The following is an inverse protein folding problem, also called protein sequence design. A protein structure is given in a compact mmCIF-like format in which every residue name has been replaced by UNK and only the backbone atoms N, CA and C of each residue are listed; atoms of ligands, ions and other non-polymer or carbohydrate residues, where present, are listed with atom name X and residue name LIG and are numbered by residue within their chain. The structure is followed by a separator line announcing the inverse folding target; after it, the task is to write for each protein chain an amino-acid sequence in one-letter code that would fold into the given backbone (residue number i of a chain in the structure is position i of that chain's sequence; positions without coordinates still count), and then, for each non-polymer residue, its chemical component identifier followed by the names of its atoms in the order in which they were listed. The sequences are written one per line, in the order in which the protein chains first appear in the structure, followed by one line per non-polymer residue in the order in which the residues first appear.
data_IF_091137594250
#
_entry.id   IF_091137594250
#
_cell.length_a   1.000
_cell.length_b   1.000
_cell.length_c   1.000
_cell.angle_alpha   90.00
_cell.angle_beta   90.00
_cell.angle_gamma   90.00
#
_symmetry.space_group_name_H-M   'P 1'
#
loop_
_entity.id
_entity.type
_entity.pdbx_description
1 polymer ?
#
# COMPACT_ATOMS: atom_id res chain seq x y z
N UNK A 1 26.02 -13.92 -26.27
CA UNK A 1 25.06 -13.50 -24.66
C UNK A 1 24.78 -12.14 -24.49
N UNK A 2 25.97 -11.60 -24.77
CA UNK A 2 25.06 -9.70 -24.25
C UNK A 2 24.46 -9.28 -24.87
N UNK A 3 23.93 -9.89 -26.26
CA UNK A 3 22.95 -9.83 -27.35
C UNK A 3 21.22 -9.62 -26.98
N UNK A 4 21.32 -10.79 -26.01
CA UNK A 4 19.78 -11.41 -26.16
C UNK A 4 19.15 -10.29 -24.31
N UNK A 5 19.79 -9.63 -23.71
CA UNK A 5 19.51 -8.90 -22.74
C UNK A 5 19.12 -7.32 -23.07
N UNK A 6 20.07 -7.07 -24.44
CA UNK A 6 19.81 -6.13 -24.74
C UNK A 6 18.58 -6.09 -25.56
N UNK A 7 17.97 -7.29 -26.52
CA UNK A 7 17.45 -6.70 -27.03
C UNK A 7 15.67 -7.20 -26.57
N UNK A 8 15.41 -7.67 -25.11
CA UNK A 8 14.77 -7.63 -24.31
C UNK A 8 13.62 -6.09 -24.10
N UNK A 9 14.73 -5.18 -23.67
CA UNK A 9 14.66 -4.19 -23.54
C UNK A 9 14.24 -2.65 -24.39
N UNK A 10 15.04 -3.40 -25.69
CA UNK A 10 14.37 -1.44 -26.61
C UNK A 10 13.39 -1.80 -27.12
N UNK A 11 12.53 -2.70 -26.68
CA UNK A 11 11.69 -3.00 -27.85
C UNK A 11 9.90 -3.15 -27.23
N UNK A 12 9.92 -2.77 -25.78
CA UNK A 12 8.88 -3.32 -25.31
C UNK A 12 8.84 -1.56 -25.00
N UNK A 13 7.69 -0.82 -24.66
CA UNK A 13 7.33 0.36 -23.85
C UNK A 13 7.38 0.08 -22.47
N UNK A 14 7.41 0.35 -21.77
CA UNK A 14 7.25 0.45 -19.83
C UNK A 14 5.36 0.35 -19.93
N UNK A 15 4.93 -0.45 -19.13
CA UNK A 15 3.52 -0.91 -18.87
C UNK A 15 2.53 0.94 -18.71
N UNK A 16 1.95 0.96 -19.53
CA UNK A 16 1.42 2.57 -19.39
C UNK A 16 -0.51 1.84 -19.52
N UNK A 17 -1.24 2.67 -19.53
CA UNK A 17 -2.81 3.06 -20.07
C UNK A 17 -3.03 4.13 -20.26
N UNK A 18 -3.07 4.55 -21.39
CA UNK A 18 -3.76 6.18 -21.52
C UNK A 18 -4.98 6.70 -21.41
N UNK A 19 -5.84 5.67 -21.88
CA UNK A 19 -6.55 5.65 -21.84
C UNK A 19 -7.67 6.18 -20.60
N UNK A 20 -7.10 5.29 -19.24
CA UNK A 20 -6.85 5.61 -17.94
C UNK A 20 -6.63 6.50 -17.38
N UNK A 21 -5.63 7.46 -18.10
CA UNK A 21 -4.79 8.16 -16.89
C UNK A 21 -5.89 9.24 -17.73
N UNK A 22 -6.26 9.66 -19.07
CA UNK A 22 -7.11 10.77 -19.43
C UNK A 22 -8.38 10.66 -18.46
N UNK A 23 -8.78 9.74 -18.03
CA UNK A 23 -9.92 9.23 -17.68
C UNK A 23 -10.04 9.73 -16.49
N UNK A 24 -9.11 9.47 -15.52
CA UNK A 24 -8.89 9.57 -14.49
C UNK A 24 -8.67 11.34 -13.84
N UNK A 25 -7.81 11.59 -14.96
CA UNK A 25 -8.21 13.38 -15.14
C UNK A 25 -9.13 13.94 -15.20
N UNK A 26 -10.14 13.56 -16.29
CA UNK A 26 -11.42 14.20 -16.76
C UNK A 26 -12.16 14.09 -16.01
N UNK A 27 -12.22 13.11 -15.04
CA UNK A 27 -13.09 12.59 -13.67
C UNK A 27 -12.74 13.68 -12.87
N UNK A 28 -11.88 14.19 -12.69
CA UNK A 28 -11.27 15.10 -11.36
C UNK A 28 -11.46 15.96 -11.78
N UNK A 29 -11.24 16.86 -13.21
CA UNK A 29 -12.04 17.89 -13.29
C UNK A 29 -13.82 18.16 -13.46
N UNK A 30 -14.46 17.34 -13.54
CA UNK A 30 -15.86 17.23 -13.25
C UNK A 30 -16.64 17.20 -11.68
N UNK A 31 -15.48 16.86 -11.13
CA UNK A 31 -16.26 16.32 -9.54
C UNK A 31 -15.02 16.46 -8.64
N UNK A 32 -14.96 17.43 -7.60
CA UNK A 32 -14.40 17.70 -6.08
C UNK A 32 -14.12 16.24 -5.74
N UNK A 33 -15.56 15.47 -5.73
CA UNK A 33 -15.52 13.86 -4.97
C UNK A 33 -14.59 12.83 -5.67
N UNK A 34 -14.60 12.84 -7.23
CA UNK A 34 -13.54 12.01 -7.78
C UNK A 34 -12.44 12.69 -8.01
N UNK A 35 -11.76 13.60 -7.36
CA UNK A 35 -10.03 14.21 -7.07
C UNK A 35 -10.11 13.50 -5.97
N UNK A 36 -10.89 13.57 -4.60
CA UNK A 36 -10.75 13.30 -2.99
C UNK A 36 -10.66 11.33 -3.49
N UNK A 37 -11.57 10.73 -4.08
CA UNK A 37 -11.11 9.33 -4.41
C UNK A 37 -9.51 8.90 -5.36
N UNK A 38 -9.38 9.58 -6.20
CA UNK A 38 -8.40 9.56 -6.83
C UNK A 38 -6.74 10.06 -5.77
N UNK A 39 -6.43 10.75 -4.98
CA UNK A 39 -5.59 10.97 -4.50
C UNK A 39 -5.59 10.25 -3.07
N UNK A 40 -6.54 9.53 -2.64
CA UNK A 40 -6.35 8.16 -2.22
C UNK A 40 -5.50 7.51 -2.67
N UNK A 41 -5.60 7.07 -3.68
CA UNK A 41 -5.25 5.64 -4.57
C UNK A 41 -3.98 6.23 -5.16
N UNK A 42 -3.92 7.36 -5.86
CA UNK A 42 -3.15 8.16 -6.73
C UNK A 42 -2.01 9.13 -6.20
N UNK A 43 -0.76 9.19 -7.12
CA UNK A 43 0.02 9.80 -6.47
C UNK A 43 0.78 10.71 -8.14
N UNK A 44 1.16 11.90 -7.97
CA UNK A 44 1.51 12.37 -9.81
C UNK A 44 2.46 11.46 -10.50
N UNK A 45 3.37 10.24 -9.35
CA UNK A 45 4.32 10.02 -10.11
C UNK A 45 3.43 8.41 -10.71
N UNK A 46 2.73 8.25 -10.29
CA UNK A 46 1.85 6.48 -10.76
C UNK A 46 1.28 6.96 -12.67
N UNK A 47 1.45 8.23 -12.55
CA UNK A 47 1.19 8.84 -14.39
C UNK A 47 2.36 8.14 -15.00
N UNK A 48 2.35 7.97 -16.04
CA UNK A 48 3.16 7.99 -17.18
C UNK A 48 3.74 8.98 -17.99
N UNK A 49 2.48 9.40 -18.18
CA UNK A 49 2.96 10.68 -19.03
C UNK A 49 3.56 11.85 -18.20
N UNK A 50 4.38 12.67 -18.65
CA UNK A 50 4.71 14.00 -17.96
C UNK A 50 4.01 14.77 -18.02
N UNK A 51 3.40 15.46 -19.04
CA UNK A 51 2.05 16.02 -19.53
C UNK A 51 1.10 15.99 -17.35
N UNK A 52 0.77 14.16 -17.99
CA UNK A 52 -0.29 14.07 -16.85
C UNK A 52 0.37 13.98 -15.22
N UNK A 53 1.42 14.23 -15.03
CA UNK A 53 2.14 14.43 -13.62
C UNK A 53 1.89 15.60 -13.35
N UNK A 54 2.55 16.32 -14.34
CA UNK A 54 2.03 17.79 -14.22
C UNK A 54 0.78 18.45 -13.54
N UNK A 55 -0.44 18.00 -14.68
CA UNK A 55 -1.79 18.52 -14.23
C UNK A 55 -2.08 17.96 -12.59
N UNK A 56 -2.00 16.29 -13.23
CA UNK A 56 -2.26 16.03 -11.31
C UNK A 56 -1.49 16.55 -10.06
N UNK A 57 -0.31 16.80 -10.33
CA UNK A 57 0.75 17.54 -9.10
C UNK A 57 0.03 19.06 -9.27
N UNK A 58 -0.89 19.53 -10.21
CA UNK A 58 -1.35 20.97 -9.73
C UNK A 58 -2.44 20.99 -9.35
N UNK A 59 -3.16 20.08 -10.01
CA UNK A 59 -4.81 19.68 -9.09
C UNK A 59 -4.81 19.36 -7.52
N UNK A 60 -4.02 18.42 -7.06
CA UNK A 60 -3.41 18.13 -5.83
C UNK A 60 -3.14 19.07 -5.17
N UNK A 61 -2.27 20.44 -5.32
CA UNK A 61 -2.39 21.38 -4.49
C UNK A 61 -3.04 22.26 -4.79
N UNK A 62 -4.32 22.38 -5.39
CA UNK A 62 -5.22 22.73 -5.64
C UNK A 62 -6.44 22.60 -4.68
N UNK A 63 -6.38 21.45 -4.83
CA UNK A 63 -7.04 20.55 -3.44
C UNK A 63 -7.09 20.54 -2.45
N UNK A 64 -5.60 20.69 -1.91
CA UNK A 64 -4.82 20.95 -0.55
C UNK A 64 -5.00 22.56 -0.49
N UNK A 65 -5.04 23.13 -1.14
CA UNK A 65 -5.37 24.91 -1.01
C UNK A 65 -6.64 25.58 -1.00
N UNK A 66 -7.94 24.06 -0.93
CA UNK A 66 -9.19 24.10 -0.75
C UNK A 66 -9.42 25.16 -2.33
N UNK A 67 -9.02 25.28 -3.55
CA UNK A 67 -9.42 26.06 -4.78
C UNK A 67 -10.10 25.22 -5.75
N UNK A 68 -10.71 26.18 -6.33
CA UNK A 68 -11.70 25.27 -7.44
C UNK A 68 -11.07 24.78 -8.25
N UNK A 69 -10.83 23.66 -8.89
CA UNK A 69 -10.53 22.34 -9.82
C UNK A 69 -11.52 22.38 -10.98
N UNK A 70 -11.16 23.58 -12.18
CA UNK A 70 -11.96 23.70 -13.38
C UNK A 70 -10.79 23.77 -13.94
N UNK A 71 -11.50 23.89 -15.46
CA UNK A 71 -10.19 23.73 -16.29
C UNK A 71 -9.68 24.91 -16.62
N UNK A 72 -10.52 26.26 -15.92
CA UNK A 72 -10.06 28.09 -16.42
C UNK A 72 -8.60 28.07 -15.03
N UNK A 73 -9.33 27.64 -13.91
CA UNK A 73 -8.64 27.86 -12.74
C UNK A 73 -7.13 27.16 -12.70
N UNK A 74 -7.35 25.51 -13.36
CA UNK A 74 -5.67 24.86 -14.02
C UNK A 74 -5.22 25.50 -14.98
N UNK A 75 -5.79 25.53 -15.80
CA UNK A 75 -4.96 26.50 -16.85
C UNK A 75 -4.39 27.97 -15.98
N UNK A 76 -4.89 28.86 -15.42
CA UNK A 76 -4.29 29.68 -14.72
C UNK A 76 -3.42 29.56 -13.72
N UNK A 77 -3.38 28.60 -12.84
CA UNK A 77 -2.45 28.07 -12.18
C UNK A 77 -1.08 27.40 -13.21
N UNK A 78 -1.66 26.69 -14.18
CA UNK A 78 -0.24 25.78 -15.12
C UNK A 78 0.57 27.48 -15.70
N UNK A 79 -0.47 27.97 -15.78
CA UNK A 79 0.42 29.39 -16.62
C UNK A 79 1.34 30.13 -16.03
N UNK A 80 0.47 30.42 -14.77
CA UNK A 80 1.94 31.38 -13.34
C UNK A 80 3.07 30.40 -12.95
N UNK A 81 3.00 28.82 -13.88
CA UNK A 81 4.21 28.24 -13.60
C UNK A 81 4.74 28.23 -14.73
N UNK A 82 4.55 28.56 -15.84
CA UNK A 82 5.04 28.38 -16.91
C UNK A 82 5.03 27.04 -18.29
N UNK A 83 4.24 26.04 -17.05
CA UNK A 83 3.81 24.96 -17.57
C UNK A 83 2.72 24.58 -18.79
N UNK A 84 1.77 25.56 -18.87
CA UNK A 84 0.68 25.45 -19.84
C UNK A 84 1.11 25.16 -20.92
N UNK A 85 2.25 25.77 -21.73
CA UNK A 85 2.16 25.00 -23.05
C UNK A 85 3.09 23.58 -22.95
N UNK A 86 3.44 22.92 -22.04
CA UNK A 86 4.01 22.27 -22.14
C UNK A 86 3.41 20.93 -21.66
N UNK A 87 2.26 21.39 -21.33
CA UNK A 87 0.93 20.34 -21.26
C UNK A 87 -0.17 19.85 -22.64
N UNK A 88 0.29 21.08 -23.38
CA UNK A 88 -0.95 21.20 -24.35
C UNK A 88 -1.87 22.10 -24.77
N UNK A 89 -1.38 22.87 -23.71
CA UNK A 89 -2.41 24.41 -23.66
C UNK A 89 -3.83 23.97 -22.63
N UNK A 90 -4.72 25.00 -22.98
CA UNK A 90 -6.12 24.66 -22.36
C UNK A 90 -6.90 24.01 -23.22
N UNK A 91 -6.38 23.83 -24.72
CA UNK A 91 -7.34 22.87 -25.70
C UNK A 91 -7.20 21.40 -25.39
N UNK A 92 -5.38 21.04 -24.40
CA UNK A 92 -5.59 19.44 -24.10
C UNK A 92 -6.35 19.62 -22.58
N UNK A 93 -6.31 20.91 -22.18
CA UNK A 93 -7.51 20.24 -20.60
C UNK A 93 -8.76 19.88 -21.08
N UNK A 94 -9.50 21.01 -22.12
CA UNK A 94 -10.76 20.47 -22.18
C UNK A 94 -10.77 19.31 -23.44
N UNK A 95 -10.60 18.95 -23.74
CA UNK A 95 -10.08 17.86 -24.38
C UNK A 95 -10.11 16.67 -23.52
N UNK A 96 -9.13 16.51 -22.18
CA UNK A 96 -9.38 15.44 -21.06
C UNK A 96 -10.65 15.60 -19.93
N UNK A 97 -11.34 16.77 -20.36
CA UNK A 97 -12.90 17.25 -19.41
C UNK A 97 -14.21 16.34 -20.13
N UNK A 98 -13.45 16.48 -21.56
CA UNK A 98 -14.73 15.64 -22.83
C UNK A 98 -14.49 14.15 -22.37
N UNK A 99 -13.81 13.16 -21.82
CA UNK A 99 -12.81 12.20 -22.23
C UNK A 99 -13.61 11.36 -21.00
N UNK A 100 -14.45 11.67 -20.07
CA UNK A 100 -15.33 10.88 -19.35
C UNK A 100 -16.56 11.50 -19.16
N UNK A 101 -17.72 10.54 -19.03
CA UNK A 101 -19.11 11.41 -18.53
C UNK A 101 -19.31 11.09 -17.66
N UNK A 102 -18.49 10.08 -16.50
CA UNK A 102 -19.03 9.80 -15.22
C UNK A 102 -18.35 9.91 -14.13
N UNK A 103 -18.08 10.38 -13.28
CA UNK A 103 -17.24 10.21 -11.73
C UNK A 103 -17.04 8.80 -11.26
N UNK A 104 -18.25 8.22 -11.30
CA UNK A 104 -18.10 6.87 -10.96
C UNK A 104 -17.16 5.87 -11.15
N UNK A 105 -16.81 5.81 -12.34
CA UNK A 105 -15.91 5.33 -13.08
C UNK A 105 -14.06 5.51 -12.61
N UNK A 106 -13.68 6.64 -11.95
CA UNK A 106 -12.63 6.69 -11.16
C UNK A 106 -12.05 6.09 -10.54
N UNK A 107 -12.33 5.55 -9.72
CA UNK A 107 -11.62 4.59 -8.93
C UNK A 107 -11.33 3.21 -9.38
N UNK A 108 -12.13 3.08 -10.36
CA UNK A 108 -11.59 1.66 -11.15
C UNK A 108 -10.43 1.94 -11.99
N UNK A 109 -10.41 2.90 -12.78
CA UNK A 109 -9.05 3.63 -13.80
C UNK A 109 -8.09 3.86 -12.79
N UNK A 110 -8.52 4.25 -11.26
CA UNK A 110 -7.06 4.55 -11.05
C UNK A 110 -6.47 3.60 -10.17
N UNK A 111 -7.08 2.13 -9.37
CA UNK A 111 -6.53 1.15 -9.65
C UNK A 111 -5.73 0.83 -10.66
N UNK A 112 -6.15 0.68 -12.24
CA UNK A 112 -5.66 -0.11 -13.74
C UNK A 112 -4.45 1.15 -13.35
N UNK A 113 -4.15 2.27 -12.79
CA UNK A 113 -3.28 3.57 -12.74
C UNK A 113 -1.95 2.87 -12.29
N UNK A 114 -2.37 2.49 -10.99
CA UNK A 114 -1.65 1.84 -9.38
C UNK A 114 -0.91 0.93 -10.35
N UNK A 115 -2.06 -0.11 -10.81
CA UNK A 115 -1.03 -1.56 -11.30
C UNK A 115 0.32 -1.31 -12.12
N UNK A 116 -0.64 -0.41 -12.73
CA UNK A 116 0.82 0.04 -13.94
C UNK A 116 2.07 0.84 -13.17
N UNK A 117 2.06 1.25 -12.64
CA UNK A 117 2.95 1.87 -11.66
C UNK A 117 3.70 0.85 -10.73
N UNK A 118 3.13 0.25 -10.45
CA UNK A 118 3.97 -1.04 -9.78
C UNK A 118 4.77 -1.85 -10.62
N UNK A 119 4.01 -2.01 -11.59
CA UNK A 119 4.19 -3.18 -12.79
C UNK A 119 6.06 -1.93 -13.65
N UNK A 120 6.13 -0.57 -13.79
CA UNK A 120 6.80 -0.39 -13.67
C UNK A 120 8.20 -0.03 -12.75
N UNK A 121 7.95 0.24 -11.50
CA UNK A 121 8.50 -0.17 -10.48
C UNK A 121 9.18 -1.39 -10.39
N UNK A 122 8.52 -2.39 -11.19
CA UNK A 122 9.40 -3.69 -10.60
C UNK A 122 10.66 -4.07 -11.62
N UNK A 123 10.11 -3.43 -13.22
CA UNK A 123 11.12 -3.30 -14.28
C UNK A 123 12.34 -2.57 -13.71
N UNK A 124 11.83 -1.22 -13.56
CA UNK A 124 13.05 -0.75 -12.90
C UNK A 124 13.94 -1.32 -11.86
N UNK A 125 13.31 -1.84 -11.00
CA UNK A 125 14.46 -2.24 -9.72
C UNK A 125 14.93 -3.33 -9.90
N UNK A 126 14.09 -4.33 -11.21
CA UNK A 126 15.05 -5.68 -11.94
C UNK A 126 16.26 -5.11 -12.56
N UNK A 127 16.20 -3.72 -13.63
CA UNK A 127 16.89 -3.24 -13.93
C UNK A 127 17.89 -3.03 -13.14
N UNK A 128 18.07 -2.12 -12.10
CA UNK A 128 18.83 -2.04 -11.27
C UNK A 128 19.36 -2.96 -10.39
N UNK A 129 19.08 -4.30 -9.78
CA UNK A 129 19.64 -5.37 -9.83
C UNK A 129 20.40 -5.80 -10.83
N UNK A 130 20.18 -6.25 -12.04
CA UNK A 130 21.07 -6.62 -13.03
C UNK A 130 22.62 -6.13 -13.59
N UNK A 131 22.06 -4.83 -13.11
CA UNK A 131 23.45 -3.38 -13.36
C UNK A 131 24.37 -3.36 -12.27
N UNK A 132 23.51 -3.90 -11.28
CA UNK A 132 24.06 -3.91 -10.22
C UNK A 132 25.15 -5.25 -9.68
N UNK A 133 24.26 -6.30 -10.55
CA UNK A 133 25.35 -7.76 -10.60
C UNK A 133 26.70 -7.63 -11.74
N UNK A 134 26.45 -6.64 -12.58
CA UNK A 134 27.72 -6.02 -13.15
C UNK A 134 28.99 -4.87 -12.87
N UNK A 135 28.58 -4.47 -11.55
CA UNK A 135 29.54 -3.83 -11.05
C UNK A 135 30.20 -4.48 -9.69
N UNK A 136 31.55 -4.77 -10.02
CA UNK A 136 33.07 -5.42 -9.44
C UNK A 136 33.16 -4.53 -7.99
N UNK A 137 32.22 -3.50 -8.06
CA UNK A 137 32.35 -2.87 -6.52
C UNK A 137 31.59 -3.25 -5.26
N UNK A 138 30.71 -3.89 -5.14
CA UNK A 138 30.23 -4.53 -4.04
C UNK A 138 30.38 -5.64 -3.59
N UNK A 139 30.54 -6.07 -2.20
CA UNK A 139 30.35 -7.18 -1.52
C UNK A 139 29.11 -7.99 -2.02
N UNK A 140 29.00 -9.55 -2.47
CA UNK A 140 28.12 -10.15 -2.96
C UNK A 140 27.14 -10.08 -1.74
N UNK A 141 26.94 -10.47 -0.68
CA UNK A 141 26.02 -10.66 0.91
C UNK A 141 25.44 -8.81 0.54
N UNK A 142 25.89 -7.92 0.40
CA UNK A 142 25.26 -6.45 0.71
C UNK A 142 24.49 -6.35 -0.62
N UNK A 143 24.79 -7.10 -1.50
CA UNK A 143 24.46 -6.70 -2.95
C UNK A 143 22.87 -7.68 -3.19
N UNK A 144 22.87 -8.90 -2.40
CA UNK A 144 21.92 -9.44 -2.24
C UNK A 144 20.74 -8.87 -1.13
N UNK A 145 21.34 -8.47 0.14
CA UNK A 145 20.53 -7.46 0.78
C UNK A 145 19.94 -6.40 0.10
N UNK A 146 20.72 -5.81 -0.32
CA UNK A 146 19.83 -4.56 -1.53
C UNK A 146 18.41 -4.89 -2.03
N UNK A 147 19.18 -6.37 -3.10
CA UNK A 147 17.85 -6.84 -3.94
C UNK A 147 17.10 -7.01 -2.95
N UNK A 148 16.85 -7.83 -2.08
CA UNK A 148 15.86 -8.05 -1.28
C UNK A 148 14.92 -7.21 -0.69
N UNK A 149 15.91 -5.89 -0.13
CA UNK A 149 15.06 -4.43 0.28
C UNK A 149 14.15 -3.98 -0.30
N UNK A 150 14.94 -3.80 -1.54
CA UNK A 150 14.34 -3.25 -3.34
C UNK A 150 12.94 -3.88 -3.75
N UNK A 151 12.75 -5.21 -3.34
CA UNK A 151 11.79 -5.60 -4.20
C UNK A 151 10.61 -5.87 -2.45
N UNK A 152 11.20 -5.60 -1.59
CA UNK A 152 10.41 -5.79 -0.29
C UNK A 152 9.39 -4.26 -0.44
N UNK A 153 10.45 -3.17 -0.93
CA UNK A 153 9.62 -1.80 -1.13
C UNK A 153 8.56 -1.57 -1.79
N UNK A 154 8.50 -2.64 -3.00
CA UNK A 154 7.56 -2.12 -4.15
C UNK A 154 6.46 -3.04 -3.57
N UNK A 155 6.37 -4.54 -2.35
CA UNK A 155 5.19 -4.84 -1.98
C UNK A 155 4.66 -3.72 -0.77
N UNK A 156 5.41 -3.52 -0.44
CA UNK A 156 4.57 -2.39 0.92
C UNK A 156 3.67 -1.25 -0.02
N UNK A 157 4.40 -0.99 -0.81
CA UNK A 157 3.86 0.35 -1.87
C UNK A 157 2.38 0.20 -2.02
N UNK A 158 2.17 -1.07 -2.61
CA UNK A 158 0.17 -2.12 -2.92
C UNK A 158 -0.40 -2.32 -1.53
N UNK A 159 -0.04 -2.38 -0.64
CA UNK A 159 -0.37 -1.69 0.64
C UNK A 159 -0.12 -0.40 1.32
N UNK A 160 -0.75 0.41 0.57
CA UNK A 160 -0.61 2.21 1.09
C UNK A 160 -2.24 2.23 2.18
N UNK A 161 -1.45 2.30 3.90
CA UNK A 161 -2.57 2.32 4.68
C UNK A 161 -3.82 2.93 4.04
N UNK A 162 -5.27 2.78 4.54
CA UNK A 162 -6.37 3.07 4.25
C UNK A 162 -6.60 4.22 5.76
N UNK A 163 -6.44 5.00 5.49
CA UNK A 163 -6.27 6.54 6.38
C UNK A 163 -7.89 6.53 6.71
N UNK A 164 -8.15 5.45 7.98
CA UNK A 164 -9.47 5.64 8.61
C UNK A 164 -10.11 6.77 9.33
N UNK A 165 -11.18 7.33 8.98
CA UNK A 165 -11.86 8.63 9.76
C UNK A 165 -11.95 8.07 11.02
N UNK A 166 -11.50 8.88 12.30
CA UNK A 166 -11.25 8.73 13.50
C UNK A 166 -12.79 8.62 14.38
N UNK A 167 -14.02 9.06 13.66
CA UNK A 167 -14.89 8.38 14.05
C UNK A 167 -15.57 7.52 13.79
N UNK A 168 -14.99 6.59 12.80
CA UNK A 168 -15.24 5.50 12.49
C UNK A 168 -14.54 4.30 13.27
N UNK A 169 -12.95 4.74 13.54
CA UNK A 169 -12.06 3.74 14.58
C UNK A 169 -12.70 4.03 16.19
N UNK A 170 -13.68 5.25 15.99
CA UNK A 170 -14.19 5.01 17.35
C UNK A 170 -15.46 4.68 17.93
N UNK A 171 -16.20 4.62 16.88
CA UNK A 171 -17.41 3.86 16.76
C UNK A 171 -17.40 2.24 16.55
N UNK A 172 -16.17 2.00 15.85
CA UNK A 172 -16.22 0.40 16.28
C UNK A 172 -15.19 -0.21 17.14
N UNK A 173 -14.93 0.82 18.18
CA UNK A 173 -13.96 0.50 19.76
C UNK A 173 -15.44 0.10 20.30
N UNK A 174 -16.02 1.03 20.63
CA UNK A 174 -17.66 1.12 21.56
C UNK A 174 -18.14 0.13 20.62
N UNK A 175 -18.46 -0.69 19.63
CA UNK A 175 -19.37 -1.57 19.64
C UNK A 175 -18.60 -3.01 19.98
N UNK A 176 -17.24 -2.98 19.87
CA UNK A 176 -15.92 -3.71 20.29
C UNK A 176 -16.55 -4.23 21.74
N UNK A 177 -16.07 -3.13 22.64
CA UNK A 177 -16.46 -2.69 24.13
C UNK A 177 -18.14 -3.16 24.20
N UNK A 178 -19.04 -2.91 23.83
CA UNK A 178 -21.01 -3.20 23.85
C UNK A 178 -20.68 -4.54 24.18
N UNK A 179 -19.63 -5.55 23.25
CA UNK A 179 -19.61 -7.18 22.83
C UNK A 179 -18.94 -7.53 24.40
N UNK A 180 -17.93 -6.81 24.82
CA UNK A 180 -17.23 -6.96 25.92
C UNK A 180 -18.37 -7.52 27.21
N UNK A 181 -18.93 -6.22 27.74
CA UNK A 181 -19.66 -5.87 28.12
C UNK A 181 -20.88 -6.81 28.35
N UNK A 182 -21.44 -7.30 27.43
CA UNK A 182 -22.59 -8.31 27.55
C UNK A 182 -21.94 -9.51 27.97
N UNK A 183 -21.25 -10.24 27.97
CA UNK A 183 -20.67 -11.49 28.60
C UNK A 183 -19.07 -11.34 29.70
N UNK A 184 -19.87 -11.41 30.67
CA UNK A 184 -18.83 -11.35 31.63
C UNK A 184 -18.15 -12.33 32.06
N UNK A 185 -16.48 -12.59 32.02
CA UNK A 185 -15.68 -14.32 31.97
C UNK A 185 -15.38 -14.20 30.35
N UNK A 186 -16.28 -13.66 29.44
CA UNK A 186 -15.38 -14.29 28.19
C UNK A 186 -13.82 -13.96 27.81
N UNK A 187 -12.78 -14.61 27.28
CA UNK A 187 -11.40 -14.66 27.48
C UNK A 187 -11.55 -14.01 25.75
N UNK A 188 -10.80 -12.64 25.80
CA UNK A 188 -11.52 -12.01 24.70
C UNK A 188 -10.45 -12.61 23.52
N UNK A 189 -9.30 -12.88 23.59
CA UNK A 189 -8.09 -13.40 22.86
C UNK A 189 -8.14 -14.69 22.69
N UNK A 190 -7.22 -15.18 22.36
CA UNK A 190 -6.54 -17.00 22.37
C UNK A 190 -6.52 -17.45 23.60
N UNK A 191 -7.27 -18.00 24.26
CA UNK A 191 -7.06 -18.92 25.49
C UNK A 191 -5.88 -19.15 25.45
N UNK A 192 -5.07 -19.61 26.82
CA UNK A 192 -3.83 -20.53 27.11
C UNK A 192 -4.26 -21.69 27.72
N UNK A 193 -5.44 -21.91 27.82
CA UNK A 193 -5.76 -23.38 28.46
C UNK A 193 -6.05 -23.34 30.42
N UNK A 194 -5.06 -22.43 30.94
CA UNK A 194 -4.75 -22.00 31.94
C UNK A 194 -5.99 -20.89 32.57
N UNK A 195 -7.03 -21.45 33.31
CA UNK A 195 -7.88 -20.64 33.73
C UNK A 195 -7.54 -19.48 34.46
N UNK A 196 -6.59 -19.54 35.36
CA UNK A 196 -6.62 -18.22 36.64
C UNK A 196 -5.18 -17.19 35.19
N UNK A 197 -4.62 -17.97 34.23
CA UNK A 197 -3.94 -17.51 32.95
C UNK A 197 -4.52 -16.13 32.48
N UNK A 198 -6.18 -17.52 32.14
CA UNK A 198 -6.93 -16.35 31.30
C UNK A 198 -7.66 -15.31 31.59
N UNK A 199 -7.74 -15.43 32.91
CA UNK A 199 -8.74 -14.56 33.91
C UNK A 199 -7.70 -13.46 34.38
N UNK A 200 -6.64 -13.33 34.39
CA UNK A 200 -5.27 -12.05 33.99
C UNK A 200 -5.54 -12.09 33.32
N UNK A 201 -4.98 -12.30 31.93
CA UNK A 201 -4.52 -11.71 31.05
C UNK A 201 -6.00 -11.52 29.56
N UNK A 202 -7.36 -12.05 30.56
CA UNK A 202 -8.46 -12.20 29.13
C UNK A 202 -7.88 -12.65 27.61
N UNK A 203 -6.91 -13.53 27.56
CA UNK A 203 -6.46 -14.31 26.79
C UNK A 203 -5.06 -13.54 25.95
N UNK A 204 -4.32 -14.09 25.47
CA UNK A 204 -3.66 -13.39 24.12
C UNK A 204 -4.52 -13.04 22.90
N UNK A 205 -4.11 -11.45 23.08
CA UNK A 205 -4.85 -10.72 22.20
C UNK A 205 -4.07 -10.70 20.78
N UNK A 206 -4.87 -10.58 20.38
CA UNK A 206 -4.17 -10.13 18.37
C UNK A 206 -3.32 -9.34 18.82
N UNK A 207 -2.28 -8.86 17.67
CA UNK A 207 -1.49 -7.86 17.57
C UNK A 207 -0.47 -7.95 19.14
N UNK A 208 -0.29 -8.48 19.77
CA UNK A 208 0.78 -8.67 21.04
C UNK A 208 2.19 -9.38 21.07
N UNK A 209 2.94 -9.07 21.33
CA UNK A 209 3.79 -9.68 21.36
C UNK A 209 4.13 -10.10 22.76
N UNK A 210 4.18 -11.53 22.99
CA UNK A 210 4.19 -12.11 24.58
C UNK A 210 5.27 -12.72 24.75
N UNK A 211 6.09 -12.45 26.05
CA UNK A 211 7.54 -13.24 26.21
C UNK A 211 7.72 -13.73 27.35
N UNK A 212 8.09 -15.25 27.26
CA UNK A 212 8.34 -16.12 28.17
C UNK A 212 9.62 -15.86 28.48
N UNK A 213 9.84 -15.66 29.80
CA UNK A 213 11.28 -15.72 30.39
C UNK A 213 11.21 -16.79 31.48
N UNK A 214 12.68 -17.60 31.27
CA UNK A 214 11.79 -18.46 32.63
C UNK A 214 13.97 -18.91 32.43
N UNK A 215 14.58 -19.34 33.92
CA UNK A 215 16.01 -19.82 34.15
C UNK A 215 15.77 -21.23 33.16
N UNK A 216 17.10 -21.87 32.63
CA UNK A 216 16.74 -22.93 31.88
C UNK A 216 16.37 -24.01 33.33
N UNK A 217 15.84 -25.08 32.26
CA UNK A 217 15.09 -26.33 33.44
C UNK A 217 14.01 -25.78 34.11
N UNK A 218 14.01 -24.85 33.95
CA UNK A 218 12.28 -24.73 34.94
C UNK A 218 10.65 -24.52 33.74
N UNK A 219 11.04 -25.69 32.87
CA UNK A 219 9.63 -25.74 32.21
C UNK A 219 9.16 -24.92 31.17
N UNK A 220 10.14 -23.87 30.51
CA UNK A 220 9.85 -22.96 29.59
C UNK A 220 9.34 -23.56 28.21
N UNK A 221 9.60 -24.42 27.96
CA UNK A 221 9.48 -24.94 26.55
C UNK A 221 8.65 -26.03 26.92
N UNK A 222 8.11 -26.61 28.05
CA UNK A 222 6.90 -27.10 28.54
C UNK A 222 5.78 -26.67 28.43
N UNK A 223 5.75 -25.38 29.39
CA UNK A 223 4.84 -24.39 29.04
C UNK A 223 4.58 -24.03 27.76
N UNK A 224 4.93 -23.72 26.84
CA UNK A 224 4.98 -22.88 25.37
C UNK A 224 4.15 -24.16 25.14
N UNK A 225 4.63 -25.14 24.87
CA UNK A 225 3.98 -26.31 24.15
C UNK A 225 2.87 -26.64 24.55
N UNK A 226 2.19 -26.84 25.91
CA UNK A 226 0.90 -26.89 26.64
C UNK A 226 0.29 -26.11 26.36
N UNK A 227 0.10 -25.05 25.99
CA UNK A 227 -0.14 -23.65 25.75
C UNK A 227 -0.61 -24.23 23.94
N UNK A 228 0.58 -23.90 23.22
CA UNK A 228 0.10 -23.71 21.86
C UNK A 228 -0.70 -25.60 21.12
N UNK A 229 -0.83 -26.58 22.30
CA UNK A 229 -1.40 -27.62 22.23
C UNK A 229 -2.53 -27.54 22.67
N UNK A 230 -3.51 -27.38 23.54
CA UNK A 230 -4.52 -26.50 23.86
C UNK A 230 -4.80 -25.05 23.01
N UNK A 231 -4.30 -24.75 22.55
CA UNK A 231 -4.84 -23.77 21.42
C UNK A 231 -5.03 -24.62 20.11
N UNK A 232 -4.29 -25.35 19.48
CA UNK A 232 -4.63 -26.19 18.37
C UNK A 232 -5.56 -27.14 18.70
N UNK A 233 -5.84 -28.30 19.64
CA UNK A 233 -6.22 -29.29 19.79
C UNK A 233 -7.80 -28.81 20.47
N UNK A 234 -7.58 -27.72 21.76
CA UNK A 234 -9.47 -27.69 21.76
C UNK A 234 -10.27 -26.14 21.44
N UNK A 235 -9.15 -25.51 20.95
CA UNK A 235 -9.52 -24.58 20.07
C UNK A 235 -9.66 -24.44 18.58
N UNK A 236 -8.98 -25.41 18.44
CA UNK A 236 -8.85 -25.42 16.65
C UNK A 236 -8.56 -24.20 16.14
N UNK A 237 -7.34 -23.76 16.64
CA UNK A 237 -6.83 -22.40 15.96
C UNK A 237 -5.87 -22.95 15.57
N UNK A 238 -5.14 -22.84 14.19
CA UNK A 238 -3.86 -22.85 13.26
C UNK A 238 -2.83 -22.22 14.18
N UNK A 239 -1.81 -23.09 15.03
CA UNK A 239 -0.76 -22.45 15.44
C UNK A 239 0.48 -23.32 15.02
N UNK A 240 1.75 -21.95 15.17
CA UNK A 240 2.79 -22.02 14.07
C UNK A 240 3.69 -22.66 15.90
N UNK A 241 5.20 -23.74 15.60
CA UNK A 241 5.91 -23.35 16.52
C UNK A 241 7.04 -23.90 16.08
N UNK A 242 8.45 -23.19 16.26
CA UNK A 242 9.55 -23.21 16.09
C UNK A 242 10.42 -23.36 16.89
N UNK A 243 10.99 -24.54 17.29
CA UNK A 243 11.89 -24.53 17.89
C UNK A 243 13.40 -24.59 17.37
N UNK A 244 14.02 -23.58 17.71
CA UNK A 244 15.73 -23.45 17.64
C UNK A 244 16.65 -24.07 18.41
N UNK A 245 16.04 -24.83 19.52
CA UNK A 245 16.90 -25.65 20.86
C UNK A 245 16.98 -27.07 20.86
N UNK A 246 15.41 -27.20 20.47
CA UNK A 246 15.29 -28.82 20.48
C UNK A 246 15.34 -29.12 18.86
N UNK A 247 15.79 -30.36 18.64
CA UNK A 247 15.73 -30.84 16.78
C UNK A 247 14.77 -32.03 17.20
#
# INVERSE_FOLDING_TARGET
MADALTDMSLNKLPPYNKEAEQSVLGACLHSEEAIAKALEILSAEDFYKSTHKKIFSVMREQFEGNEPIDVLALADKLKKRNELEEVGGIEYLTLLEDFVPTATAVVHHAKILREKKILRDLIQTATEIVSSGYSDSDDVDTLLDKAEQSIFEISEKRTRQSFFKLPEIVKQGLSDLEKLSQKPGMVTGVPSGFTDLDNMTAGFQKSDLIILAARPSMGKTSFALDIARYVSLNKKIPTAFFSLEMS
#
